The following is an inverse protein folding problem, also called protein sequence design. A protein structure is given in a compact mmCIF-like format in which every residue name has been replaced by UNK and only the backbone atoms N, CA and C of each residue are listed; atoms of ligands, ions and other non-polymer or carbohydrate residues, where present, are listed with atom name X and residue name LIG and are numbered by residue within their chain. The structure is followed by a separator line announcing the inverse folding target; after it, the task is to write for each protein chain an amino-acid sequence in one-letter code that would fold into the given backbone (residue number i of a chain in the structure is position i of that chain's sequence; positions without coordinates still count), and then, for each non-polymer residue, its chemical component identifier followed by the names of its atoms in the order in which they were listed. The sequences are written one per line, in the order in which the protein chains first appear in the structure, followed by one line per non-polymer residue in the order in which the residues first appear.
data_IF_594030423237
#
_entry.id   IF_594030423237
#
_cell.length_a   1.000
_cell.length_b   1.000
_cell.length_c   1.000
_cell.angle_alpha   90.00
_cell.angle_beta   90.00
_cell.angle_gamma   90.00
#
_symmetry.space_group_name_H-M   'P 1'
#
loop_
_entity.id
_entity.type
_entity.pdbx_description
1 polymer ?
#
# COMPACT_ATOMS: atom_id res chain seq x y z
N UNK A 1 3.54 -50.71 -9.20
CA UNK A 1 3.54 -49.09 -8.78
C UNK A 1 2.29 -48.48 -8.93
N UNK A 2 1.69 -48.69 -7.09
CA UNK A 2 0.27 -48.03 -7.10
C UNK A 2 0.24 -46.95 -7.01
N UNK A 3 -0.97 -46.21 -7.58
CA UNK A 3 -1.49 -45.03 -7.48
C UNK A 3 -2.38 -44.93 -5.83
N UNK A 4 -1.64 -44.32 -4.98
CA UNK A 4 -2.34 -43.77 -3.75
C UNK A 4 -3.45 -42.84 -3.82
N UNK A 5 -4.85 -43.06 -3.96
CA UNK A 5 -5.78 -42.09 -3.64
C UNK A 5 -5.96 -41.91 -2.57
N UNK A 6 -5.70 -40.61 -2.13
CA UNK A 6 -5.92 -39.75 -1.12
C UNK A 6 -7.06 -39.70 -1.04
N UNK A 7 -8.04 -40.46 0.17
CA UNK A 7 -9.45 -40.85 0.37
C UNK A 7 -9.55 -39.06 0.97
N UNK A 8 -10.28 -37.93 0.37
CA UNK A 8 -10.11 -36.92 1.37
C UNK A 8 -11.50 -37.29 2.55
N UNK A 9 -11.26 -37.02 3.50
CA UNK A 9 -11.73 -37.31 4.84
C UNK A 9 -13.02 -36.13 4.58
N UNK A 10 -14.42 -36.28 4.43
CA UNK A 10 -15.43 -35.93 4.65
C UNK A 10 -15.35 -35.95 5.74
N UNK A 11 -15.36 -34.47 6.46
CA UNK A 11 -16.26 -34.08 7.67
C UNK A 11 -17.40 -34.00 7.35
N UNK A 12 -18.12 -35.06 8.19
CA UNK A 12 -19.54 -35.29 8.18
C UNK A 12 -19.97 -33.59 9.08
N UNK A 13 -20.93 -33.40 8.91
CA UNK A 13 -21.69 -32.27 10.15
C UNK A 13 -21.48 -32.69 11.59
N UNK A 14 -21.59 -31.91 12.54
CA UNK A 14 -21.84 -32.79 13.90
C UNK A 14 -23.43 -33.43 13.68
N UNK A 15 -23.28 -34.48 14.53
CA UNK A 15 -24.78 -34.61 14.76
C UNK A 15 -25.50 -34.04 15.57
N UNK A 16 -26.60 -33.77 14.97
CA UNK A 16 -28.10 -32.92 15.85
C UNK A 16 -28.01 -33.55 17.02
N UNK A 17 -27.97 -32.27 18.12
CA UNK A 17 -28.59 -32.48 19.55
C UNK A 17 -29.99 -32.88 19.39
N UNK A 18 -30.30 -34.63 20.59
CA UNK A 18 -31.22 -35.00 20.16
C UNK A 18 -32.55 -34.21 20.26
N UNK A 19 -33.52 -34.60 19.75
CA UNK A 19 -35.08 -33.80 19.59
C UNK A 19 -35.50 -34.03 21.11
N UNK A 20 -35.46 -32.97 22.05
CA UNK A 20 -35.68 -32.60 23.52
C UNK A 20 -37.49 -32.82 22.86
N UNK A 21 -38.25 -33.02 23.39
CA UNK A 21 -39.67 -32.60 23.18
C UNK A 21 -39.70 -31.17 24.00
N UNK A 22 -41.07 -30.29 23.21
CA UNK A 22 -41.16 -29.09 23.37
C UNK A 22 -41.84 -29.16 24.68
N UNK A 23 -42.42 -30.11 25.43
CA UNK A 23 -42.76 -30.39 26.88
C UNK A 23 -41.99 -30.41 28.04
N UNK A 24 -40.70 -30.86 27.17
CA UNK A 24 -39.72 -31.32 28.29
C UNK A 24 -38.68 -29.73 28.89
N UNK A 25 -38.77 -28.83 27.73
CA UNK A 25 -38.12 -27.57 27.80
C UNK A 25 -38.70 -26.26 29.01
N UNK A 26 -38.24 -26.50 30.15
CA UNK A 26 -38.39 -25.73 31.34
C UNK A 26 -37.58 -24.22 30.90
N UNK A 27 -38.62 -23.58 31.10
CA UNK A 27 -37.88 -21.76 30.69
C UNK A 27 -37.35 -21.38 32.19
N UNK A 28 -36.62 -20.39 32.59
CA UNK A 28 -36.81 -19.80 33.39
C UNK A 28 -37.72 -18.30 33.80
N UNK A 29 -38.25 -18.34 34.70
CA UNK A 29 -39.50 -17.08 35.02
C UNK A 29 -38.75 -15.97 34.47
N UNK A 30 -37.08 -15.78 34.52
CA UNK A 30 -36.63 -13.90 34.05
C UNK A 30 -36.08 -14.29 32.62
N UNK A 31 -36.16 -15.36 31.65
CA UNK A 31 -36.02 -15.19 30.64
C UNK A 31 -37.59 -14.89 29.94
N UNK A 32 -38.63 -15.55 30.67
CA UNK A 32 -40.05 -15.42 30.37
C UNK A 32 -40.21 -13.43 30.16
N UNK A 33 -39.54 -12.99 31.84
CA UNK A 33 -39.65 -11.74 31.55
C UNK A 33 -38.53 -10.84 30.46
N UNK A 34 -37.42 -10.92 30.42
CA UNK A 34 -36.31 -10.25 29.69
C UNK A 34 -37.10 -10.29 27.87
N UNK A 35 -37.82 -11.30 27.61
CA UNK A 35 -38.78 -11.56 26.17
C UNK A 35 -39.49 -10.83 26.30
N UNK A 36 -40.62 -10.40 27.48
CA UNK A 36 -41.71 -10.08 27.36
C UNK A 36 -41.38 -8.71 27.46
N UNK A 37 -40.03 -8.16 27.91
CA UNK A 37 -39.52 -6.57 28.32
C UNK A 37 -38.47 -6.16 26.82
N UNK A 38 -38.15 -6.94 25.58
CA UNK A 38 -37.44 -6.87 24.77
C UNK A 38 -38.12 -7.23 23.63
N UNK A 39 -39.69 -7.38 23.89
CA UNK A 39 -40.53 -7.74 22.71
C UNK A 39 -40.17 -6.86 20.94
N UNK A 40 -39.74 -6.02 20.97
CA UNK A 40 -39.64 -4.75 19.95
C UNK A 40 -38.38 -5.53 19.57
N UNK A 41 -37.31 -6.10 20.01
CA UNK A 41 -36.36 -6.54 19.18
C UNK A 41 -36.55 -8.24 18.71
N UNK A 42 -37.73 -8.29 19.51
CA UNK A 42 -38.25 -10.02 19.33
C UNK A 42 -38.84 -9.69 18.00
N UNK A 43 -39.02 -9.17 17.20
CA UNK A 43 -39.93 -8.80 15.61
C UNK A 43 -39.78 -10.02 15.11
N UNK A 44 -38.49 -10.24 14.46
CA UNK A 44 -37.69 -11.09 13.59
C UNK A 44 -38.48 -12.74 14.14
N UNK A 45 -38.33 -12.64 15.45
CA UNK A 45 -38.96 -14.51 16.01
C UNK A 45 -40.31 -14.58 15.85
N UNK A 46 -40.95 -13.32 15.84
CA UNK A 46 -42.60 -13.65 15.53
C UNK A 46 -42.64 -13.55 13.88
N UNK A 47 -41.70 -13.41 13.08
CA UNK A 47 -42.24 -13.40 12.05
C UNK A 47 -41.80 -14.47 11.09
N UNK A 48 -40.77 -15.41 11.56
CA UNK A 48 -40.72 -16.52 10.86
C UNK A 48 -40.93 -17.62 11.00
N UNK A 49 -41.36 -17.66 9.57
CA UNK A 49 -42.19 -19.07 9.11
C UNK A 49 -41.66 -20.05 9.42
N UNK A 50 -41.03 -21.10 11.02
CA UNK A 50 -41.24 -22.02 11.40
C UNK A 50 -41.03 -23.15 10.38
N UNK A 51 -42.35 -23.51 9.97
CA UNK A 51 -42.40 -24.33 8.55
C UNK A 51 -42.16 -24.37 7.36
N UNK A 52 -42.25 -23.28 6.74
CA UNK A 52 -40.95 -23.33 5.43
C UNK A 52 -39.60 -23.18 5.75
N UNK A 53 -38.96 -23.04 6.95
CA UNK A 53 -38.12 -23.51 7.53
C UNK A 53 -37.80 -24.96 7.39
N UNK A 54 -38.30 -25.56 8.13
CA UNK A 54 -38.02 -26.96 9.07
C UNK A 54 -38.29 -28.00 7.63
N UNK A 55 -39.30 -27.10 6.67
CA UNK A 55 -39.25 -28.10 5.56
C UNK A 55 -38.42 -27.64 4.36
N UNK A 56 -37.73 -26.87 4.15
CA UNK A 56 -36.55 -26.68 3.58
C UNK A 56 -35.06 -27.38 3.93
N UNK A 57 -35.14 -27.24 5.17
CA UNK A 57 -34.07 -28.28 6.28
C UNK A 57 -34.02 -29.61 5.60
N UNK A 58 -35.14 -30.40 6.14
CA UNK A 58 -35.18 -31.52 5.98
C UNK A 58 -35.32 -31.97 4.75
N UNK A 59 -35.44 -31.41 3.92
CA UNK A 59 -35.68 -31.30 2.08
C UNK A 59 -34.18 -31.91 1.88
N UNK A 60 -33.14 -31.08 1.86
CA UNK A 60 -31.77 -30.85 2.14
C UNK A 60 -31.05 -32.22 2.66
N UNK A 61 -31.64 -32.59 4.24
CA UNK A 61 -30.80 -33.91 4.36
C UNK A 61 -31.08 -34.67 4.15
N UNK A 62 -32.68 -35.59 3.82
CA UNK A 62 -33.00 -36.33 3.04
C UNK A 62 -32.73 -36.55 1.53
N UNK A 63 -32.19 -35.94 1.09
CA UNK A 63 -32.21 -35.32 -0.30
C UNK A 63 -30.69 -36.69 -1.27
N UNK A 64 -30.74 -37.25 -2.05
CA UNK A 64 -29.62 -38.05 -2.65
C UNK A 64 -28.59 -37.01 -3.19
N UNK A 65 -27.45 -36.85 -2.80
CA UNK A 65 -26.59 -35.63 -3.15
C UNK A 65 -26.61 -35.57 -4.46
N UNK A 66 -26.76 -36.22 -5.37
CA UNK A 66 -26.72 -36.19 -7.02
C UNK A 66 -28.07 -35.28 -7.40
N UNK A 67 -28.81 -35.34 -6.94
CA UNK A 67 -30.36 -34.17 -7.08
C UNK A 67 -30.41 -33.17 -6.36
N UNK A 68 -29.27 -32.72 -5.37
CA UNK A 68 -29.41 -31.58 -4.99
C UNK A 68 -28.13 -30.76 -5.54
N UNK A 69 -27.00 -31.55 -6.19
CA UNK A 69 -25.82 -30.95 -6.96
C UNK A 69 -26.73 -30.90 -8.25
N UNK A 70 -27.30 -31.33 -9.22
CA UNK A 70 -28.44 -30.98 -10.26
C UNK A 70 -29.10 -30.05 -10.07
N UNK A 71 -29.38 -29.72 -9.02
CA UNK A 71 -30.68 -28.53 -8.36
C UNK A 71 -29.42 -27.36 -8.18
N UNK A 72 -28.35 -27.56 -7.51
CA UNK A 72 -27.12 -26.58 -7.98
C UNK A 72 -26.65 -25.88 -9.47
N UNK A 73 -26.50 -27.03 -9.90
CA UNK A 73 -26.05 -26.54 -11.80
C UNK A 73 -27.37 -25.51 -11.82
N UNK A 74 -28.41 -26.41 -12.19
CA UNK A 74 -29.81 -26.10 -12.79
C UNK A 74 -29.70 -24.20 -12.40
N UNK A 75 -29.14 -23.60 -10.88
CA UNK A 75 -29.25 -22.72 -10.32
C UNK A 75 -28.28 -21.53 -10.73
N UNK A 76 -27.39 -21.97 -11.02
CA UNK A 76 -25.52 -21.58 -11.68
C UNK A 76 -26.49 -21.13 -13.14
N UNK A 77 -26.61 -21.86 -13.29
CA UNK A 77 -26.79 -21.99 -15.30
C UNK A 77 -28.19 -20.92 -15.49
N UNK A 78 -29.28 -20.85 -14.66
CA UNK A 78 -30.41 -19.68 -14.59
C UNK A 78 -29.76 -18.34 -14.40
N UNK A 79 -28.65 -18.47 -12.89
CA UNK A 79 -28.00 -17.01 -13.16
C UNK A 79 -27.02 -16.46 -13.95
N UNK A 80 -26.47 -16.81 -14.54
CA UNK A 80 -25.67 -17.10 -15.87
C UNK A 80 -26.69 -16.24 -16.86
N UNK A 81 -27.52 -17.41 -17.39
CA UNK A 81 -28.66 -16.79 -18.51
C UNK A 81 -29.12 -15.18 -18.08
N UNK A 82 -29.51 -15.22 -16.79
CA UNK A 82 -29.88 -13.80 -16.29
C UNK A 82 -28.87 -13.04 -16.60
N UNK A 83 -27.35 -12.80 -16.47
CA UNK A 83 -26.34 -12.23 -16.37
C UNK A 83 -26.04 -12.00 -18.14
N UNK A 84 -25.93 -12.98 -18.57
CA UNK A 84 -25.99 -12.76 -20.47
C UNK A 84 -26.91 -12.11 -20.89
N UNK A 85 -28.54 -12.21 -20.09
CA UNK A 85 -29.32 -10.92 -20.44
C UNK A 85 -29.28 -9.07 -20.25
N UNK A 86 -28.73 -9.27 -19.02
CA UNK A 86 -28.18 -7.85 -18.87
C UNK A 86 -27.40 -7.52 -19.30
N UNK A 87 -26.53 -8.09 -19.61
CA UNK A 87 -24.91 -7.90 -20.42
C UNK A 87 -25.72 -7.48 -22.54
N UNK A 88 -26.53 -8.41 -22.82
CA UNK A 88 -27.28 -7.66 -24.00
C UNK A 88 -28.54 -7.08 -24.16
N UNK A 89 -28.72 -6.28 -22.82
CA UNK A 89 -30.10 -5.29 -22.89
C UNK A 89 -29.64 -4.28 -22.94
N UNK A 90 -28.40 -3.55 -22.72
CA UNK A 90 -27.76 -2.55 -22.94
C UNK A 90 -27.33 -2.04 -23.98
N UNK A 91 -28.13 -1.46 -24.74
CA UNK A 91 -27.87 -0.57 -26.43
C UNK A 91 -27.89 0.46 -26.16
N UNK A 92 -26.23 1.08 -26.16
CA UNK A 92 -25.86 2.47 -25.25
C UNK A 92 -26.05 3.18 -26.89
N UNK A 93 -27.00 4.03 -26.80
CA UNK A 93 -27.42 5.18 -28.04
C UNK A 93 -26.00 5.92 -28.27
N UNK A 94 -25.68 6.45 -29.51
CA UNK A 94 -24.45 6.97 -30.06
C UNK A 94 -23.95 8.44 -29.37
N UNK A 95 -23.21 8.13 -28.58
CA UNK A 95 -22.83 9.15 -27.78
C UNK A 95 -22.12 10.92 -29.28
N UNK A 96 -21.67 11.58 -28.70
CA UNK A 96 -21.39 12.71 -29.86
C UNK A 96 -19.80 13.04 -29.73
N UNK A 97 -19.47 12.05 -29.82
CA UNK A 97 -17.68 11.88 -30.08
C UNK A 97 -17.36 12.00 -31.51
N UNK A 98 -16.22 13.11 -31.84
CA UNK A 98 -16.27 13.61 -32.93
C UNK A 98 -15.48 12.25 -33.55
N UNK A 99 -16.24 12.27 -34.93
CA UNK A 99 -15.64 11.16 -35.72
C UNK A 99 -14.20 11.25 -36.35
N UNK A 100 -13.28 9.94 -35.38
CA UNK A 100 -12.10 9.75 -36.30
C UNK A 100 -11.87 8.84 -37.60
N UNK A 101 -10.96 9.56 -38.29
CA UNK A 101 -10.72 8.80 -39.74
C UNK A 101 -9.35 8.27 -39.06
N UNK A 102 -9.36 6.73 -39.85
CA UNK A 102 -8.11 5.84 -39.90
C UNK A 102 -7.63 6.39 -41.26
N UNK A 103 -6.31 5.41 -41.28
CA UNK A 103 -5.37 5.73 -42.54
C UNK A 103 -6.09 5.00 -44.12
N UNK A 104 -7.01 4.43 -43.37
CA UNK A 104 -7.64 3.90 -45.27
C UNK A 104 -9.02 4.29 -45.32
N UNK A 105 -9.07 6.03 -44.31
CA UNK A 105 -10.50 6.66 -44.78
C UNK A 105 -11.32 6.40 -44.63
N UNK A 106 -11.64 5.24 -43.67
CA UNK A 106 -12.87 4.88 -42.96
C UNK A 106 -13.20 5.70 -42.04
N UNK A 107 -14.44 6.03 -41.68
CA UNK A 107 -14.87 6.71 -40.20
C UNK A 107 -15.36 5.21 -38.95
N UNK A 108 -14.46 6.57 -38.02
CA UNK A 108 -15.32 5.89 -36.59
C UNK A 108 -15.57 6.65 -35.71
N UNK A 109 -16.24 6.01 -34.67
CA UNK A 109 -16.87 7.10 -33.50
C UNK A 109 -16.89 5.66 -32.17
N UNK A 110 -16.19 6.44 -31.78
CA UNK A 110 -15.76 5.52 -30.32
C UNK A 110 -17.02 6.05 -28.89
N UNK A 111 -17.48 5.09 -28.52
CA UNK A 111 -18.51 4.66 -27.88
C UNK A 111 -17.78 4.58 -26.40
N UNK A 112 -18.66 5.04 -25.06
CA UNK A 112 -18.13 4.95 -23.86
C UNK A 112 -19.10 4.28 -22.86
N UNK A 113 -19.38 3.27 -22.22
CA UNK A 113 -19.98 2.59 -21.19
C UNK A 113 -20.29 3.73 -19.70
N UNK A 114 -21.46 4.52 -19.54
CA UNK A 114 -21.76 5.36 -18.77
C UNK A 114 -21.96 4.32 -17.32
N UNK A 115 -21.42 4.86 -16.09
CA UNK A 115 -22.82 4.57 -14.64
C UNK A 115 -23.21 5.50 -14.64
N UNK A 116 -24.89 5.41 -14.07
CA UNK A 116 -25.52 6.39 -13.78
C UNK A 116 -25.73 6.32 -11.98
N UNK A 117 -25.52 7.46 -11.20
CA UNK A 117 -26.33 9.15 -11.44
C UNK A 117 -26.82 9.10 -10.42
N UNK A 118 -26.56 10.53 -9.68
CA UNK A 118 -27.60 10.99 -8.63
C UNK A 118 -26.89 12.54 -8.52
N UNK A 119 -27.95 13.60 -8.28
CA UNK A 119 -29.11 14.06 -8.40
C UNK A 119 -29.65 15.51 -9.32
N UNK A 120 -30.11 15.56 -9.47
CA UNK A 120 -30.76 17.16 -9.48
C UNK A 120 -31.69 18.19 -8.72
N UNK A 121 -32.32 18.81 -9.18
CA UNK A 121 -32.16 20.41 -9.84
C UNK A 121 -32.80 21.24 -9.44
N UNK A 122 -32.52 22.41 -9.53
CA UNK A 122 -33.26 24.03 -9.48
C UNK A 122 -32.39 25.27 -9.43
N UNK A 123 -32.48 26.11 -10.29
CA UNK A 123 -33.07 27.87 -10.49
C UNK A 123 -32.49 28.53 -9.43
N UNK A 124 -32.17 29.40 -9.60
CA UNK A 124 -32.06 30.60 -10.81
C UNK A 124 -31.10 32.42 -10.83
N UNK A 125 -31.11 32.76 -11.82
CA UNK A 125 -30.72 34.05 -11.80
C UNK A 125 -29.41 34.84 -11.23
N UNK A 126 -29.29 35.43 -12.46
CA UNK A 126 -28.46 37.58 -12.47
C UNK A 126 -27.27 37.32 -11.98
N UNK A 127 -25.80 37.64 -12.72
CA UNK A 127 -24.57 38.51 -12.31
C UNK A 127 -23.61 38.82 -12.97
N UNK A 128 -23.07 39.91 -13.59
CA UNK A 128 -22.12 39.89 -14.57
C UNK A 128 -20.23 39.50 -13.59
N UNK A 129 -19.76 39.04 -14.57
CA UNK A 129 -19.29 39.96 -16.01
C UNK A 129 -18.20 39.40 -16.38
N UNK A 130 -17.76 40.16 -17.77
CA UNK A 130 -16.38 40.07 -18.45
C UNK A 130 -16.22 39.28 -20.25
N UNK A 131 -16.17 39.54 -21.10
CA UNK A 131 -15.25 39.73 -22.49
C UNK A 131 -15.33 38.82 -23.35
N UNK A 132 -16.12 38.20 -24.22
CA UNK A 132 -15.97 39.25 -25.35
C UNK A 132 -15.13 38.16 -26.22
N UNK A 133 -15.37 36.95 -27.63
CA UNK A 133 -14.93 37.08 -28.65
C UNK A 133 -13.34 37.08 -29.63
N UNK A 134 -13.58 36.01 -29.35
CA UNK A 134 -13.23 35.08 -31.29
C UNK A 134 -11.97 36.05 -32.13
N UNK A 135 -11.42 35.19 -32.50
CA UNK A 135 -11.18 34.55 -33.80
C UNK A 135 -9.28 34.63 -34.74
N UNK A 136 -9.73 33.51 -35.50
CA UNK A 136 -8.79 32.87 -36.31
C UNK A 136 -7.05 33.14 -35.99
N UNK A 137 -6.08 31.86 -36.10
CA UNK A 137 -5.09 32.21 -37.52
C UNK A 137 -4.76 30.44 -37.74
N UNK A 138 -4.93 30.00 -38.94
CA UNK A 138 -4.35 28.93 -39.55
C UNK A 138 -2.84 29.19 -40.69
N UNK A 139 -2.14 28.62 -39.93
CA UNK A 139 -0.81 28.90 -40.48
C UNK A 139 -0.79 27.91 -41.90
N UNK A 140 -0.02 28.49 -42.94
CA UNK A 140 0.16 27.44 -43.99
C UNK A 140 0.73 26.71 -44.36
N UNK A 141 1.13 26.08 -45.72
CA UNK A 141 1.98 24.86 -46.01
C UNK A 141 3.25 25.03 -46.36
N UNK A 142 3.27 26.88 -46.74
CA UNK A 142 4.74 27.31 -47.49
C UNK A 142 5.76 27.54 -45.59
N UNK A 143 5.39 28.24 -44.52
CA UNK A 143 6.20 28.16 -43.57
C UNK A 143 6.79 26.70 -42.42
N UNK A 144 5.79 25.31 -43.41
CA UNK A 144 6.62 24.12 -42.62
C UNK A 144 7.94 23.82 -43.47
N UNK A 145 7.83 24.48 -45.16
CA UNK A 145 9.15 24.13 -46.14
C UNK A 145 10.33 25.03 -45.82
N UNK A 146 10.16 26.34 -45.06
CA UNK A 146 11.17 27.26 -44.88
C UNK A 146 12.10 26.79 -43.58
N UNK A 147 11.78 26.11 -42.22
CA UNK A 147 11.77 25.50 -41.24
C UNK A 147 12.79 24.33 -41.73
N UNK A 148 11.90 23.40 -42.28
CA UNK A 148 13.03 22.22 -42.89
C UNK A 148 14.33 22.53 -43.78
N UNK A 149 14.25 23.40 -44.67
CA UNK A 149 15.26 23.98 -44.91
C UNK A 149 16.70 24.84 -44.01
N UNK A 150 16.31 25.06 -42.97
CA UNK A 150 16.79 25.83 -41.91
C UNK A 150 17.77 24.66 -41.05
N UNK A 151 17.25 23.12 -41.04
CA UNK A 151 17.69 22.73 -40.17
C UNK A 151 18.91 21.60 -41.07
N UNK A 152 18.37 21.66 -42.45
CA UNK A 152 19.68 20.69 -43.75
C UNK A 152 21.04 21.93 -44.21
N UNK A 153 20.60 23.07 -43.52
CA UNK A 153 21.91 24.18 -44.00
C UNK A 153 22.55 24.39 -42.62
N UNK A 154 22.29 23.67 -41.47
CA UNK A 154 22.81 23.59 -39.69
C UNK A 154 23.55 22.31 -40.07
N UNK A 155 23.05 21.29 -40.36
CA UNK A 155 23.88 19.91 -40.89
C UNK A 155 24.96 19.96 -41.54
N UNK A 156 25.27 21.11 -41.92
CA UNK A 156 26.61 21.37 -43.00
C UNK A 156 27.52 21.95 -42.47
N UNK A 157 27.77 22.28 -41.04
CA UNK A 157 28.44 23.28 -41.03
C UNK A 157 29.55 22.66 -39.66
N UNK A 158 29.31 21.26 -39.33
CA UNK A 158 30.19 20.54 -38.41
C UNK A 158 31.12 19.92 -38.80
N UNK A 159 31.34 19.27 -40.26
CA UNK A 159 32.17 18.29 -40.63
C UNK A 159 33.84 19.08 -41.25
N UNK A 160 33.67 20.28 -40.42
CA UNK A 160 35.10 21.34 -40.52
C UNK A 160 35.85 22.01 -39.58
N UNK A 161 35.92 21.77 -38.76
CA UNK A 161 36.95 21.82 -37.49
C UNK A 161 37.39 21.08 -36.90
N UNK A 162 38.50 19.99 -38.06
CA UNK A 162 39.39 18.89 -37.32
C UNK A 162 40.33 19.70 -38.32
N UNK A 163 41.23 20.32 -37.78
CA UNK A 163 42.75 20.52 -38.17
C UNK A 163 43.56 21.47 -37.55
N UNK A 164 44.41 20.81 -36.63
CA UNK A 164 45.79 21.75 -36.06
C UNK A 164 44.92 22.02 -34.50
N UNK A 165 45.49 21.06 -33.33
CA UNK A 165 46.37 21.51 -32.69
C UNK A 165 46.93 20.19 -31.55
N UNK A 166 48.12 19.26 -32.32
CA UNK A 166 48.51 18.53 -32.03
C UNK A 166 50.05 19.28 -31.13
N UNK A 167 49.74 19.34 -29.53
CA UNK A 167 50.64 19.21 -28.79
C UNK A 167 50.77 18.39 -27.36
N UNK A 168 50.91 17.66 -26.94
CA UNK A 168 51.06 16.80 -25.78
C UNK A 168 49.15 16.30 -25.59
N UNK A 169 48.98 14.64 -25.95
CA UNK A 169 48.02 14.37 -25.71
C UNK A 169 48.10 12.78 -24.74
N UNK A 170 49.35 13.10 -24.01
CA UNK A 170 49.36 12.31 -22.83
C UNK A 170 48.85 12.17 -21.79
N UNK A 171 48.38 13.39 -20.89
CA UNK A 171 47.59 13.53 -19.85
C UNK A 171 46.06 13.85 -19.72
N UNK A 172 45.68 14.32 -20.88
CA UNK A 172 44.26 14.86 -21.11
C UNK A 172 43.27 13.45 -21.20
N UNK A 173 43.92 12.30 -22.33
CA UNK A 173 42.90 11.00 -22.05
C UNK A 173 42.52 10.63 -20.50
N UNK A 174 43.59 10.45 -19.79
CA UNK A 174 43.21 10.01 -18.22
C UNK A 174 42.51 11.16 -17.56
N UNK A 175 42.68 12.49 -17.52
CA UNK A 175 41.92 13.15 -17.26
C UNK A 175 40.33 12.88 -17.18
N UNK A 176 40.37 12.75 -18.69
CA UNK A 176 39.05 12.56 -19.07
C UNK A 176 38.54 11.81 -18.55
N UNK A 177 39.35 10.36 -18.48
CA UNK A 177 38.54 8.85 -17.68
C UNK A 177 38.14 9.19 -16.61
N UNK A 178 38.77 9.95 -15.71
CA UNK A 178 39.19 10.34 -14.35
C UNK A 178 37.51 10.96 -14.16
N UNK A 179 37.22 12.33 -14.74
CA UNK A 179 36.04 12.81 -14.93
C UNK A 179 34.87 12.00 -14.93
N UNK A 180 35.01 11.28 -16.35
CA UNK A 180 33.85 9.60 -16.32
C UNK A 180 33.91 8.70 -15.46
N UNK A 181 34.91 8.07 -14.94
CA UNK A 181 34.48 7.66 -13.81
C UNK A 181 34.01 8.35 -12.34
N UNK A 182 34.62 9.73 -12.05
CA UNK A 182 33.97 10.52 -11.13
C UNK A 182 32.37 11.28 -12.12
N UNK A 183 31.96 11.42 -12.67
CA UNK A 183 30.60 10.81 -12.86
C UNK A 183 30.11 9.96 -13.04
N UNK A 184 29.60 8.75 -13.07
CA UNK A 184 29.71 7.35 -13.10
C UNK A 184 29.17 6.66 -11.06
N UNK A 185 30.01 8.00 -10.53
CA UNK A 185 30.18 7.97 -8.94
C UNK A 185 29.04 9.11 -8.79
N UNK A 186 28.92 9.85 -9.34
CA UNK A 186 27.62 11.20 -8.72
C UNK A 186 26.87 10.37 -9.82
N UNK A 187 26.07 9.54 -10.53
CA UNK A 187 25.09 9.51 -11.23
C UNK A 187 24.85 8.22 -10.16
N UNK A 188 25.27 7.10 -9.57
CA UNK A 188 25.51 6.15 -8.65
C UNK A 188 24.42 6.51 -7.71
N UNK A 189 25.34 7.78 -7.08
CA UNK A 189 24.79 8.76 -5.76
C UNK A 189 23.61 8.95 -5.77
N UNK A 190 23.25 9.55 -7.22
CA UNK A 190 21.98 10.24 -7.33
C UNK A 190 20.82 9.17 -7.55
N UNK A 191 21.18 8.19 -8.11
CA UNK A 191 20.06 7.31 -8.82
C UNK A 191 19.57 6.47 -7.12
N UNK A 192 21.05 6.41 -6.34
CA UNK A 192 20.54 5.83 -5.15
C UNK A 192 19.35 6.60 -4.21
N UNK A 193 19.95 8.20 -4.03
CA UNK A 193 19.44 9.39 -3.44
C UNK A 193 17.34 9.09 -4.02
N UNK A 194 17.90 9.03 -5.35
CA UNK A 194 16.11 8.77 -5.75
C UNK A 194 15.66 7.86 -5.35
N UNK A 195 16.03 6.36 -5.75
CA UNK A 195 15.47 5.36 -5.07
C UNK A 195 14.83 5.26 -3.91
N UNK A 196 15.77 5.99 -2.89
CA UNK A 196 15.79 6.23 -1.50
C UNK A 196 14.33 7.02 -1.23
N UNK A 197 14.29 7.88 -2.24
CA UNK A 197 12.98 8.98 -1.82
C UNK A 197 11.57 8.47 -2.43
N UNK A 198 11.91 7.61 -3.79
CA UNK A 198 10.91 7.12 -4.03
C UNK A 198 10.04 6.09 -3.18
N UNK A 199 10.98 5.33 -2.20
CA UNK A 199 10.68 3.76 -1.50
C UNK A 199 9.93 4.75 -0.17
N UNK A 200 10.84 6.01 0.08
CA UNK A 200 10.13 6.54 1.07
C UNK A 200 8.43 7.25 1.19
N UNK A 201 8.38 7.79 -0.27
CA UNK A 201 7.41 8.14 -0.86
C UNK A 201 6.07 7.05 -0.91
N UNK A 202 6.58 5.96 -1.51
CA UNK A 202 5.70 4.63 -1.51
C UNK A 202 5.18 4.49 -0.35
N UNK A 203 6.00 4.68 0.87
CA UNK A 203 5.61 3.95 1.92
C UNK A 203 4.99 4.47 2.68
N UNK A 204 5.00 5.93 2.53
CA UNK A 204 4.51 7.06 3.20
C UNK A 204 2.81 6.99 1.73
N UNK A 205 3.05 6.99 1.21
CA UNK A 205 1.41 6.75 0.17
C UNK A 205 0.36 5.40 1.09
N UNK A 206 1.27 4.29 1.00
CA UNK A 206 0.64 2.80 1.01
C UNK A 206 1.26 1.98 2.13
N UNK A 207 1.19 2.37 3.56
CA UNK A 207 2.12 1.60 4.28
C UNK A 207 2.05 -0.14 4.18
N UNK A 208 0.85 -0.48 3.87
CA UNK A 208 0.79 -1.90 4.03
C UNK A 208 1.12 -3.06 2.77
N UNK A 209 1.03 -2.38 1.58
CA UNK A 209 1.56 -2.60 0.05
C UNK A 209 3.08 -2.57 0.40
N UNK A 210 3.24 -1.77 1.16
CA UNK A 210 4.68 -1.01 0.44
C UNK A 210 5.85 -1.90 1.61
N UNK A 211 5.48 -2.32 2.78
CA UNK A 211 6.07 -2.66 3.90
C UNK A 211 7.29 -3.37 3.30
N UNK A 212 7.79 -3.92 2.38
CA UNK A 212 8.81 -4.71 1.76
C UNK A 212 10.30 -3.60 1.40
N UNK A 213 9.56 -2.44 1.21
CA UNK A 213 10.43 -1.23 0.80
C UNK A 213 11.39 -1.30 1.92
N UNK A 214 11.15 -0.86 3.48
CA UNK A 214 11.64 -0.64 4.66
C UNK A 214 12.84 -1.30 4.63
N UNK A 215 12.93 -2.57 4.36
CA UNK A 215 13.99 -3.48 3.96
C UNK A 215 15.22 -3.46 3.24
N UNK A 216 15.08 -2.73 1.76
CA UNK A 216 15.59 -2.49 1.28
C UNK A 216 15.80 -0.49 1.38
N UNK A 217 15.14 -0.15 2.03
CA UNK A 217 15.93 1.34 2.77
C UNK A 217 17.33 0.92 4.07
N UNK A 218 16.60 -0.12 4.74
CA UNK A 218 17.59 -0.74 5.62
C UNK A 218 18.88 -1.27 4.99
N UNK A 219 18.96 -2.11 3.72
CA UNK A 219 19.79 -2.10 2.71
C UNK A 219 20.28 -0.82 2.37
N UNK A 220 19.82 -0.17 2.03
CA UNK A 220 20.78 1.25 1.34
C UNK A 220 21.55 2.14 2.47
N UNK A 221 20.59 2.04 3.96
CA UNK A 221 21.76 2.02 4.81
C UNK A 221 22.83 1.33 5.26
N UNK A 222 23.51 0.42 4.51
CA UNK A 222 24.54 -0.06 4.38
C UNK A 222 25.33 0.33 3.96
N UNK A 223 25.02 0.85 2.78
CA UNK A 223 26.22 1.29 1.64
C UNK A 223 27.55 2.00 1.77
N UNK A 224 28.25 1.75 1.09
CA UNK A 224 29.98 2.51 1.60
C UNK A 224 30.00 4.08 2.07
N UNK A 225 28.88 4.98 1.03
CA UNK A 225 28.72 6.17 0.60
C UNK A 225 27.86 6.60 2.03
N UNK A 226 29.45 7.15 2.87
CA UNK A 226 28.93 8.43 3.99
C UNK A 226 27.49 9.23 3.75
N UNK A 227 27.55 9.72 3.27
CA UNK A 227 26.39 10.74 2.82
C UNK A 227 24.72 9.86 2.46
N UNK A 228 24.97 8.75 1.72
CA UNK A 228 23.78 7.92 1.80
C UNK A 228 23.21 7.26 3.20
N UNK A 229 24.48 6.71 3.94
CA UNK A 229 23.91 6.13 4.73
C UNK A 229 23.41 7.20 5.81
N UNK A 230 24.20 8.59 5.73
CA UNK A 230 23.35 9.87 6.79
C UNK A 230 21.96 10.03 6.13
N UNK A 231 21.63 10.54 5.02
CA UNK A 231 20.72 10.12 4.59
C UNK A 231 19.62 9.30 4.77
N UNK A 232 19.86 8.04 4.93
CA UNK A 232 19.02 6.32 4.63
C UNK A 232 18.60 6.72 6.49
N UNK A 233 19.37 6.85 7.31
CA UNK A 233 18.99 7.10 8.57
C UNK A 233 18.27 8.14 9.24
N UNK A 234 18.20 8.77 8.12
CA UNK A 234 17.25 10.28 8.99
C UNK A 234 15.86 10.19 8.22
N UNK A 235 15.87 9.79 6.73
CA UNK A 235 14.34 9.10 6.19
C UNK A 235 13.97 7.93 6.30
N UNK A 236 14.65 6.94 7.42
CA UNK A 236 13.95 5.75 7.99
C UNK A 236 13.74 6.10 9.22
N UNK A 237 14.14 6.93 10.01
CA UNK A 237 13.63 7.91 11.11
C UNK A 237 11.87 8.33 10.82
N UNK A 238 11.76 9.29 9.59
CA UNK A 238 10.74 10.02 9.26
C UNK A 238 9.68 9.37 8.97
N UNK A 239 10.25 7.99 8.20
CA UNK A 239 8.97 7.25 7.81
C UNK A 239 8.72 6.18 8.97
N UNK A 240 9.61 5.63 9.98
CA UNK A 240 9.37 4.74 11.00
C UNK A 240 8.10 5.96 12.00
N UNK A 241 8.57 7.60 12.24
CA UNK A 241 7.77 7.86 13.00
C UNK A 241 6.12 7.88 12.86
N UNK A 242 5.89 7.82 11.27
CA UNK A 242 4.81 8.10 10.63
C UNK A 242 4.04 6.95 10.66
N UNK A 243 5.03 5.73 10.43
CA UNK A 243 4.27 4.03 10.50
C UNK A 243 4.10 3.52 11.18
N UNK A 244 4.83 3.87 12.87
CA UNK A 244 4.78 3.19 14.06
C UNK A 244 3.16 3.59 14.66
N UNK A 245 2.82 2.13 14.92
CA UNK A 245 1.52 2.27 15.61
C UNK A 245 1.93 2.56 17.05
N UNK A 246 1.14 3.59 17.92
CA UNK A 246 1.02 3.80 19.12
C UNK A 246 0.77 2.81 20.51
N UNK A 247 0.68 1.36 19.84
CA UNK A 247 0.51 -0.06 20.26
C UNK A 247 1.69 -0.68 20.62
N UNK A 248 1.94 -1.85 21.48
CA UNK A 248 2.74 -3.16 21.79
C UNK A 248 2.49 -3.89 20.59
N UNK A 249 3.33 -4.16 19.51
CA UNK A 249 2.95 -5.44 18.21
C UNK A 249 3.75 -6.57 19.23
N UNK A 250 2.65 -7.47 19.39
CA UNK A 250 2.86 -8.62 19.95
C UNK A 250 3.09 -9.80 18.72
N UNK A 251 4.41 -10.56 18.96
CA UNK A 251 4.96 -11.73 17.94
C UNK A 251 3.29 -12.66 18.02
N UNK A 252 3.12 -13.17 16.71
CA UNK A 252 1.97 -14.52 17.05
C UNK A 252 2.75 -15.48 17.25
N UNK A 253 1.80 -16.43 18.51
CA UNK A 253 2.73 -17.63 18.35
C UNK A 253 2.80 -18.26 17.94
N UNK A 254 3.39 -19.38 17.75
CA UNK A 254 3.86 -20.85 16.80
C UNK A 254 2.32 -21.31 16.47
N UNK A 255 1.26 -21.74 17.52
CA UNK A 255 -0.01 -22.06 17.43
C UNK A 255 -0.72 -21.03 16.36
N UNK A 256 -0.80 -19.78 16.90
CA UNK A 256 -1.31 -19.25 15.64
C UNK A 256 -0.90 -18.98 14.51
N UNK A 257 0.33 -19.42 14.19
CA UNK A 257 0.83 -19.09 13.17
C UNK A 257 0.43 -20.34 12.36
N UNK A 258 -0.07 -21.60 12.63
CA UNK A 258 -0.70 -22.96 12.12
C UNK A 258 -2.01 -22.99 11.76
N UNK A 259 -2.82 -21.57 12.15
CA UNK A 259 -4.32 -21.54 12.18
C UNK A 259 -4.04 -21.14 11.17
N UNK A 260 -5.43 -21.65 10.35
CA UNK A 260 -6.17 -20.75 9.03
C UNK A 260 -6.99 -19.40 9.07
N UNK A 261 -6.38 -18.19 9.74
CA UNK A 261 -6.48 -17.01 9.37
C UNK A 261 -6.93 -16.61 8.01
N UNK A 262 -8.27 -15.52 7.89
CA UNK A 262 -8.57 -14.65 7.28
C UNK A 262 -7.54 -14.29 6.38
N UNK A 263 -7.82 -13.55 4.38
CA UNK A 263 -6.92 -12.78 4.55
C UNK A 263 -6.54 -11.82 4.63
N UNK A 264 -7.34 -10.68 5.45
CA UNK A 264 -7.00 -9.53 6.43
C UNK A 264 -6.08 -9.86 7.08
N UNK A 265 -6.66 -10.73 8.11
CA UNK A 265 -5.81 -11.21 9.54
C UNK A 265 -4.43 -11.37 9.20
N UNK A 266 -4.15 -12.16 7.69
CA UNK A 266 -3.01 -12.75 7.38
C UNK A 266 -2.37 -11.35 6.54
N UNK A 267 -2.38 -10.27 6.35
CA UNK A 267 -1.99 -9.09 6.24
C UNK A 267 -1.08 -8.57 7.06
N UNK A 268 -2.52 -7.97 7.70
CA UNK A 268 -1.67 -7.54 9.00
C UNK A 268 -0.85 -7.93 9.51
N UNK A 269 -1.16 -9.12 10.25
CA UNK A 269 0.02 -10.05 10.76
C UNK A 269 1.36 -9.99 9.47
N UNK A 270 1.65 -10.20 8.33
CA UNK A 270 2.81 -9.57 7.78
C UNK A 270 3.32 -8.05 7.71
N UNK A 271 2.68 -7.38 7.78
CA UNK A 271 2.71 -6.01 7.73
C UNK A 271 3.53 -5.85 9.23
N UNK A 272 2.34 -6.46 10.54
CA UNK A 272 3.39 -5.89 11.95
C UNK A 272 4.74 -6.60 11.87
N UNK A 273 4.54 -7.79 11.54
CA UNK A 273 5.86 -9.04 11.73
C UNK A 273 7.39 -8.23 10.68
N UNK A 274 6.91 -7.73 9.56
CA UNK A 274 7.88 -7.11 8.64
C UNK A 274 8.16 -5.71 9.57
N UNK A 275 7.53 -4.51 9.53
CA UNK A 275 7.66 -3.78 10.60
C UNK A 275 8.67 -3.96 11.59
N UNK A 276 8.14 -4.97 12.83
CA UNK A 276 9.07 -5.53 14.24
C UNK A 276 10.39 -5.76 13.26
N UNK A 277 10.36 -6.10 12.41
CA UNK A 277 11.75 -7.15 11.70
C UNK A 277 12.92 -6.23 11.27
N UNK A 278 12.16 -5.12 10.27
CA UNK A 278 12.70 -4.01 9.58
C UNK A 278 13.11 -3.06 11.02
N UNK A 279 12.75 -2.77 11.69
CA UNK A 279 12.98 -1.73 13.18
C UNK A 279 13.72 -2.47 13.83
N UNK A 280 13.63 -4.19 14.10
CA UNK A 280 15.25 -4.58 14.98
C UNK A 280 16.47 -4.54 14.24
N UNK A 281 16.30 -4.65 12.71
CA UNK A 281 17.80 -4.57 11.95
C UNK A 281 18.01 -2.61 11.95
N UNK A 282 17.07 -2.07 12.09
CA UNK A 282 17.50 -0.31 11.63
C UNK A 282 17.82 -0.29 13.28
N UNK A 283 17.12 -0.79 14.42
CA UNK A 283 18.09 -0.51 15.90
C UNK A 283 19.43 -0.99 16.00
N UNK A 284 19.66 -2.11 15.28
CA UNK A 284 20.98 -2.73 15.30
C UNK A 284 21.90 -1.90 14.32
N UNK A 285 21.49 -1.75 13.31
CA UNK A 285 22.37 -0.72 12.67
C UNK A 285 22.60 1.09 13.15
N UNK A 286 22.06 1.28 14.14
CA UNK A 286 21.79 2.97 14.97
C UNK A 286 23.45 2.26 15.64
N UNK A 287 23.07 1.10 16.82
CA UNK A 287 23.68 0.85 17.87
C UNK A 287 25.16 0.42 17.16
N UNK A 288 25.19 -0.34 15.73
CA UNK A 288 26.67 -0.40 15.11
C UNK A 288 27.43 1.22 15.09
N UNK A 289 26.59 2.20 14.25
CA UNK A 289 26.85 3.05 13.81
C UNK A 289 27.30 4.49 15.22
N UNK A 290 26.37 4.07 16.05
CA UNK A 290 26.33 4.86 17.50
C UNK A 290 28.76 4.53 17.58
N UNK A 291 28.72 3.51 17.82
CA UNK A 291 30.04 3.17 18.04
C UNK A 291 31.08 3.56 16.88
N UNK A 292 30.75 4.10 15.74
CA UNK A 292 32.09 4.98 15.24
C UNK A 292 31.55 6.59 14.99
N UNK A 293 32.48 7.64 15.48
CA UNK A 293 32.30 9.15 15.63
C UNK A 293 31.90 9.67 14.73
N UNK A 294 32.06 9.55 14.05
CA UNK A 294 31.87 10.19 12.26
C UNK A 294 30.02 10.43 12.18
N UNK A 295 29.70 8.90 12.79
CA UNK A 295 27.79 8.74 12.44
C UNK A 295 26.88 8.96 14.23
N UNK A 296 28.04 8.50 15.34
CA UNK A 296 27.54 9.10 16.39
C UNK A 296 25.94 9.50 16.47
N UNK A 297 26.62 11.19 16.27
CA UNK A 297 25.90 12.50 16.58
C UNK A 297 24.60 12.09 15.61
N UNK A 298 24.35 11.59 14.36
CA UNK A 298 22.93 11.16 13.76
C UNK A 298 22.17 10.03 14.15
N UNK A 299 23.10 9.19 14.74
CA UNK A 299 22.38 7.90 15.31
C UNK A 299 22.13 8.11 16.45
N UNK A 300 22.68 8.87 17.55
CA UNK A 300 21.94 9.18 18.98
C UNK A 300 21.17 10.45 18.73
N UNK A 301 21.22 11.54 17.92
CA UNK A 301 19.63 11.88 17.38
C UNK A 301 18.67 11.35 16.75
N UNK A 302 18.85 10.34 16.21
CA UNK A 302 17.76 9.53 16.11
C UNK A 302 17.37 8.63 16.58
N UNK A 303 18.07 7.65 17.95
CA UNK A 303 17.40 7.28 19.04
C UNK A 303 16.65 7.95 20.00
N UNK A 304 17.11 9.32 19.81
CA UNK A 304 16.62 10.25 21.18
C UNK A 304 14.97 10.50 20.36
N UNK A 305 15.02 11.04 19.33
CA UNK A 305 13.84 11.56 18.38
C UNK A 305 12.78 10.19 18.28
N UNK A 306 13.34 9.18 18.29
CA UNK A 306 12.40 8.19 18.05
C UNK A 306 11.37 7.70 19.89
N UNK A 307 12.27 8.23 20.67
CA UNK A 307 11.83 8.13 22.26
C UNK A 307 11.12 8.79 22.25
N UNK A 308 11.32 9.84 21.90
CA UNK A 308 9.75 11.15 22.22
C UNK A 308 8.86 10.93 21.45
N UNK A 309 9.34 10.59 19.67
CA UNK A 309 7.94 10.54 19.48
C UNK A 309 7.20 9.25 19.83
N UNK A 310 7.87 7.72 20.09
CA UNK A 310 6.84 6.26 20.71
C UNK A 310 7.64 5.88 22.10
N UNK A 311 7.48 6.61 23.05
CA UNK A 311 7.82 5.94 24.53
C UNK A 311 7.44 4.49 24.70
N UNK A 312 6.30 4.44 24.21
CA UNK A 312 5.91 2.71 24.44
C UNK A 312 5.98 1.55 23.44
N UNK A 313 6.99 1.96 22.51
CA UNK A 313 7.25 0.63 20.98
C UNK A 313 7.54 -0.01 21.41
N UNK A 314 7.62 -1.39 20.74
CA UNK A 314 9.02 -2.39 20.84
C UNK A 314 10.28 -1.89 21.08
N UNK A 315 11.07 -2.79 21.80
CA UNK A 315 12.49 -2.37 22.35
C UNK A 315 12.96 -1.00 22.51
N UNK A 316 11.88 -0.73 23.64
CA UNK A 316 12.59 0.71 24.33
C UNK A 316 13.78 0.93 25.14
N UNK A 317 13.47 -0.60 25.78
CA UNK A 317 14.83 -0.95 26.99
C UNK A 317 16.59 -0.83 25.92
N UNK A 318 16.40 -1.28 24.58
CA UNK A 318 17.80 -1.21 23.77
C UNK A 318 17.98 0.27 23.36
N UNK A 319 16.92 1.19 23.20
CA UNK A 319 16.70 2.63 23.07
C UNK A 319 17.58 3.24 24.50
N UNK A 320 16.58 2.86 25.56
CA UNK A 320 17.36 3.51 26.46
C UNK A 320 18.95 3.25 27.49
N UNK A 321 18.68 2.25 26.99
CA UNK A 321 20.47 1.65 26.95
C UNK A 321 21.60 1.85 26.48
N UNK A 322 20.92 2.34 25.24
CA UNK A 322 21.68 3.37 24.12
C UNK A 322 21.95 4.94 24.37
N UNK A 323 20.75 5.44 24.89
CA UNK A 323 20.45 7.01 25.45
C UNK A 323 21.62 6.74 26.60
N UNK A 324 21.64 6.59 27.57
CA UNK A 324 22.43 6.17 28.82
C UNK A 324 23.60 5.85 28.74
N UNK A 325 24.19 5.46 28.17
CA UNK A 325 25.74 5.05 27.01
C UNK A 325 26.08 6.52 26.69
N UNK A 326 25.08 7.02 26.07
CA UNK A 326 25.68 8.07 25.29
C UNK A 326 25.14 9.41 26.19
N UNK A 327 24.88 9.43 27.20
CA UNK A 327 24.88 10.69 28.27
C UNK A 327 26.15 10.79 28.84
N UNK A 328 26.58 9.49 29.14
CA UNK A 328 28.13 9.88 29.86
C UNK A 328 29.33 9.97 28.99
N UNK A 329 28.98 10.19 27.62
CA UNK A 329 30.09 10.52 26.60
C UNK A 329 30.73 11.94 26.85
N UNK A 330 31.68 11.96 26.31
CA UNK A 330 32.43 12.98 26.55
C UNK A 330 32.42 14.39 25.08
N UNK A 331 30.96 14.09 23.96
CA UNK A 331 30.52 14.69 22.96
C UNK A 331 29.29 16.18 23.79
N UNK A 332 29.97 16.94 24.12
CA UNK A 332 28.89 18.00 24.59
C UNK A 332 27.48 18.37 23.76
N UNK A 333 28.04 17.84 22.36
CA UNK A 333 26.73 18.31 21.29
C UNK A 333 25.38 17.09 21.62
N UNK A 334 26.34 15.86 21.76
CA UNK A 334 25.32 15.12 22.18
C UNK A 334 24.82 15.35 23.59
N UNK A 335 25.21 15.24 25.12
CA UNK A 335 24.66 15.84 25.81
C UNK A 335 23.54 17.04 26.25
N UNK A 336 24.35 18.02 25.43
CA UNK A 336 22.79 19.00 25.07
C UNK A 336 21.74 18.98 24.20
N UNK A 337 21.66 17.95 23.59
CA UNK A 337 20.62 17.49 22.58
C UNK A 337 19.19 16.41 23.32
N UNK A 338 19.94 15.70 24.45
CA UNK A 338 18.91 15.03 25.25
C UNK A 338 18.09 15.56 25.73
N UNK A 339 18.20 16.71 26.79
CA UNK A 339 17.43 17.02 28.16
C UNK A 339 15.96 17.34 27.64
N UNK A 340 15.67 17.66 26.17
CA UNK A 340 14.36 17.39 26.27
C UNK A 340 13.32 16.00 26.75
N UNK A 341 14.01 15.02 26.62
CA UNK A 341 13.31 13.64 26.40
C UNK A 341 13.38 13.05 27.69
N UNK A 342 14.57 13.86 28.87
CA UNK A 342 14.18 13.26 30.05
C UNK A 342 13.13 13.69 30.98
N UNK A 343 12.59 15.19 30.77
CA UNK A 343 11.51 15.61 31.26
C UNK A 343 10.55 15.19 31.13
N UNK A 344 9.96 15.00 30.05
CA UNK A 344 8.81 13.98 29.73
C UNK A 344 8.81 12.77 30.38
N UNK A 345 9.71 11.95 30.45
CA UNK A 345 9.72 10.22 30.53
C UNK A 345 9.93 10.63 31.84
N UNK A 346 10.74 10.97 32.69
CA UNK A 346 10.66 10.99 34.39
C UNK A 346 9.52 11.39 34.71
N UNK A 347 8.67 12.52 34.21
CA UNK A 347 7.38 12.73 34.79
C UNK A 347 6.14 11.62 34.00
N UNK A 348 6.58 11.19 33.12
CA UNK A 348 5.83 10.14 32.41
C UNK A 348 5.68 8.24 34.08
N UNK A 349 7.08 8.39 34.32
CA UNK A 349 7.61 7.34 35.04
C UNK A 349 6.84 7.31 36.60
N UNK A 350 6.05 8.67 37.05
CA UNK A 350 5.75 9.02 38.13
C UNK A 350 4.65 9.40 38.41
N UNK A 351 3.50 8.57 38.10
CA UNK A 351 1.88 8.66 37.92
C UNK A 351 1.73 7.00 37.25
#
# INVERSE_FOLDING_TARGET
MGKKQTQQKILLPPDLPPEIPDDEVEYSDDDIKFVKENRAFASLLSTLDTQSITKHVTRVADAKDDVLEKLYEQRMQKNALKKEKEETGLQVDRVDALPVKTLDGKIYFRTATKTAAVNGPSEEETGEDDNVVKSLFKLTKAEKRAKLKKIRKEGKKQDKVVAKEEVEEAPQAAALAEVEEDLKVEEAFESKKFRLAELGNALLTDPESNIKGLKDMVQLSKDNDRTIVKLGLLSLLAVFRDIIPGYRIRLPTEKELEMKVSKTIRKMRFYESTLLSAYKAYLQRLIALEKQPLFQLVAVRCICSLLESNPHFNYRETLLDATVRNISSSNDAIRLKNPSSEKETMLTFRA
#
